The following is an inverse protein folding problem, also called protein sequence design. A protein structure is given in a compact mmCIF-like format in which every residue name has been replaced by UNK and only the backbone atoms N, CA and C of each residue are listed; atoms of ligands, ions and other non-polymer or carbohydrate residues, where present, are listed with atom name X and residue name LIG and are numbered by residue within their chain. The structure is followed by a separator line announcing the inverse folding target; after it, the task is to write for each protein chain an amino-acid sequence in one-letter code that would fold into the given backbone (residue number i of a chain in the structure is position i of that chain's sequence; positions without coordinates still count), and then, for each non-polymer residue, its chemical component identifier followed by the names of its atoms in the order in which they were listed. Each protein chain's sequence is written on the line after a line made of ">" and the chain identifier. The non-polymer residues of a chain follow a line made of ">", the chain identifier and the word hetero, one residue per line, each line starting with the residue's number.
data_IF_828310936337
#
_entry.id   IF_828310936337
#
_cell.length_a   1.000
_cell.length_b   1.000
_cell.length_c   1.000
_cell.angle_alpha   90.00
_cell.angle_beta   90.00
_cell.angle_gamma   90.00
#
_symmetry.space_group_name_H-M   'P 1'
#
loop_
_entity.id
_entity.type
_entity.pdbx_description
1 polymer ?
#
# COMPACT_ATOMS: atom_id res chain seq x y z
N UNK A 1 -39.23 -18.55 -9.70
CA UNK A 1 -37.78 -18.48 -8.82
C UNK A 1 -36.62 -17.66 -9.43
N UNK A 2 -36.52 -16.71 -8.88
CA UNK A 2 -35.24 -15.24 -9.28
C UNK A 2 -34.07 -16.10 -8.79
N UNK A 3 -32.98 -17.04 -9.76
CA UNK A 3 -31.98 -17.16 -9.11
C UNK A 3 -31.44 -15.93 -8.45
N UNK A 4 -30.65 -16.37 -7.08
CA UNK A 4 -29.71 -15.72 -6.38
C UNK A 4 -28.89 -15.14 -6.92
N UNK A 5 -28.56 -13.75 -7.10
CA UNK A 5 -27.19 -13.45 -8.22
C UNK A 5 -25.83 -13.98 -7.67
N UNK A 6 -25.43 -15.06 -8.62
CA UNK A 6 -24.08 -15.36 -8.15
C UNK A 6 -23.13 -14.37 -7.64
N UNK A 7 -22.57 -14.61 -6.10
CA UNK A 7 -21.73 -14.14 -5.30
C UNK A 7 -20.24 -14.13 -6.05
N UNK A 8 -19.62 -12.87 -6.70
CA UNK A 8 -18.67 -12.99 -7.34
C UNK A 8 -17.45 -12.33 -6.36
N UNK A 9 -16.50 -12.20 -6.69
CA UNK A 9 -15.19 -11.63 -6.17
C UNK A 9 -15.33 -10.54 -5.53
N UNK A 10 -15.26 -10.26 -6.64
CA UNK A 10 -16.11 -8.41 -6.46
C UNK A 10 -16.87 -8.28 -5.63
N UNK A 11 -18.13 -8.78 -5.86
CA UNK A 11 -19.05 -8.46 -4.94
C UNK A 11 -19.05 -8.71 -3.26
N UNK A 12 -17.93 -9.94 -2.50
CA UNK A 12 -17.82 -9.95 -2.04
C UNK A 12 -16.44 -9.26 -1.16
N UNK A 13 -15.00 -8.61 -2.12
CA UNK A 13 -14.61 -8.13 -1.88
C UNK A 13 -15.30 -6.63 -1.54
N UNK A 14 -16.08 -6.29 -2.22
CA UNK A 14 -16.92 -4.84 -2.19
C UNK A 14 -17.73 -4.80 -1.21
N UNK A 15 -18.57 -6.05 -0.67
CA UNK A 15 -19.15 -6.05 0.66
C UNK A 15 -18.65 -6.02 1.99
N UNK A 16 -17.08 -6.86 2.38
CA UNK A 16 -16.23 -6.60 3.52
C UNK A 16 -15.63 -5.24 3.32
N UNK A 17 -15.22 -4.31 2.35
CA UNK A 17 -14.54 -3.22 2.50
C UNK A 17 -16.06 -2.35 3.03
N UNK A 18 -16.99 -2.72 2.36
CA UNK A 18 -18.23 -1.74 2.99
C UNK A 18 -18.81 -2.05 4.40
N UNK A 19 -17.90 -3.07 5.12
CA UNK A 19 -18.42 -3.47 6.29
C UNK A 19 -19.94 -4.00 6.65
N UNK A 20 -20.33 -5.08 5.65
CA UNK A 20 -21.47 -6.11 5.24
C UNK A 20 -20.77 -7.06 5.45
N UNK A 21 -21.75 -8.37 6.06
CA UNK A 21 -21.32 -9.58 6.30
C UNK A 21 -20.70 -10.36 5.08
N UNK A 22 -20.76 -11.18 5.16
CA UNK A 22 -19.87 -11.56 4.03
C UNK A 22 -20.01 -12.95 4.59
N UNK A 23 -20.29 -14.16 3.29
CA UNK A 23 -20.62 -15.54 3.98
C UNK A 23 -18.96 -16.52 4.89
N UNK A 24 -18.06 -15.96 4.20
CA UNK A 24 -17.00 -16.27 4.42
C UNK A 24 -15.95 -15.34 4.07
N UNK A 25 -14.61 -15.31 4.73
CA UNK A 25 -13.53 -14.16 4.64
C UNK A 25 -13.20 -13.97 3.44
N UNK A 26 -12.67 -13.18 2.40
CA UNK A 26 -12.07 -12.82 1.16
C UNK A 26 -10.82 -13.19 1.50
N UNK A 27 -9.90 -14.48 0.45
CA UNK A 27 -8.94 -14.22 0.28
C UNK A 27 -8.39 -13.76 -1.20
N UNK A 28 -7.45 -12.72 -0.88
CA UNK A 28 -6.67 -11.93 -1.89
C UNK A 28 -5.56 -11.96 -2.62
N UNK A 29 -5.13 -11.49 -3.69
CA UNK A 29 -3.80 -11.47 -4.24
C UNK A 29 -3.73 -10.06 -4.93
N UNK A 30 -2.59 -9.03 -4.36
CA UNK A 30 -2.22 -8.38 -5.47
C UNK A 30 -2.03 -8.05 -6.44
N UNK A 31 -2.47 -7.39 -7.79
CA UNK A 31 -2.12 -7.57 -9.38
C UNK A 31 -0.78 -7.47 -9.57
N UNK A 32 0.15 -6.62 -8.75
CA UNK A 32 1.68 -6.74 -9.05
C UNK A 32 2.54 -8.25 -8.76
N UNK A 33 1.56 -9.17 -8.48
CA UNK A 33 1.84 -10.79 -8.40
C UNK A 33 1.05 -11.48 -9.39
N UNK A 34 0.56 -11.38 -9.99
CA UNK A 34 -0.56 -11.73 -11.52
C UNK A 34 0.25 -11.49 -12.66
N UNK A 35 0.83 -10.34 -12.67
CA UNK A 35 1.63 -9.70 -13.53
C UNK A 35 3.07 -10.17 -13.76
N UNK A 36 3.58 -10.60 -12.58
CA UNK A 36 4.96 -10.76 -12.36
C UNK A 36 5.24 -12.71 -12.31
N UNK A 37 4.24 -12.97 -11.91
CA UNK A 37 4.23 -14.61 -11.50
C UNK A 37 3.56 -15.17 -12.76
N UNK A 38 3.88 -15.47 -14.03
CA UNK A 38 2.70 -16.03 -15.52
C UNK A 38 2.49 -17.06 -15.25
N UNK A 39 3.38 -17.85 -14.72
CA UNK A 39 3.64 -19.66 -14.23
C UNK A 39 2.78 -19.99 -13.10
N UNK A 40 1.69 -19.09 -12.61
CA UNK A 40 0.97 -19.32 -11.60
C UNK A 40 -0.51 -19.01 -12.61
N UNK A 41 -1.48 -20.12 -12.17
CA UNK A 41 -2.82 -20.74 -13.04
C UNK A 41 -3.62 -19.39 -12.58
N UNK A 42 -3.22 -18.06 -12.50
CA UNK A 42 -4.68 -17.56 -12.10
C UNK A 42 -6.41 -17.38 -12.10
N UNK A 43 -5.94 -17.42 -13.88
CA UNK A 43 -7.67 -17.93 -14.04
C UNK A 43 -8.20 -19.21 -13.23
N UNK A 44 -7.55 -20.06 -12.51
CA UNK A 44 -8.25 -21.10 -12.33
C UNK A 44 -8.45 -20.45 -10.64
N UNK A 45 -7.07 -20.37 -9.89
CA UNK A 45 -7.55 -19.62 -8.80
C UNK A 45 -9.01 -18.51 -8.56
N UNK A 46 -8.73 -17.74 -9.32
CA UNK A 46 -9.85 -16.91 -9.61
C UNK A 46 -11.64 -17.60 -9.24
N UNK A 47 -11.58 -18.34 -10.44
CA UNK A 47 -12.79 -19.64 -10.33
C UNK A 47 -12.69 -20.08 -9.34
N UNK A 48 -11.72 -20.38 -8.40
CA UNK A 48 -11.91 -21.02 -7.02
C UNK A 48 -12.23 -20.42 -5.77
N UNK A 49 -12.09 -18.72 -5.98
CA UNK A 49 -12.81 -17.59 -5.33
C UNK A 49 -11.45 -16.54 -4.41
N UNK A 50 -10.20 -16.77 -5.45
CA UNK A 50 -9.72 -16.02 -5.16
C UNK A 50 -9.78 -14.95 -5.63
N UNK A 51 -9.87 -13.31 -4.50
CA UNK A 51 -9.87 -12.55 -4.78
C UNK A 51 -8.43 -11.51 -5.85
N UNK A 52 -8.81 -9.91 -6.67
CA UNK A 52 -7.74 -9.82 -6.94
C UNK A 52 -7.80 -8.25 -6.33
N UNK A 53 -6.96 -7.87 -5.65
CA UNK A 53 -6.68 -6.21 -5.81
C UNK A 53 -5.39 -5.62 -6.96
N UNK A 54 -6.51 -4.74 -7.65
CA UNK A 54 -5.53 -4.11 -8.68
C UNK A 54 -5.48 -2.34 -8.24
N UNK A 55 -4.58 -2.04 -8.55
CA UNK A 55 -4.06 -0.75 -7.95
C UNK A 55 -3.76 -0.02 -9.57
N UNK A 56 -4.27 1.43 -9.86
CA UNK A 56 -3.98 1.77 -10.57
C UNK A 56 -3.94 3.56 -10.58
N UNK A 57 -2.91 4.39 -11.18
CA UNK A 57 -2.91 5.47 -10.78
C UNK A 57 -4.40 6.39 -11.10
N UNK A 58 -4.65 7.12 -10.15
CA UNK A 58 -5.90 8.06 -10.64
C UNK A 58 -5.49 9.71 -10.68
N UNK A 59 -3.93 10.12 -10.78
CA UNK A 59 -3.33 11.49 -11.09
C UNK A 59 -2.17 11.52 -12.37
N UNK A 60 -1.94 12.69 -13.06
CA UNK A 60 -1.25 13.20 -13.92
C UNK A 60 -0.42 13.91 -13.36
N UNK A 61 0.83 13.87 -13.40
CA UNK A 61 1.98 14.86 -13.28
C UNK A 61 3.01 15.55 -14.23
N UNK A 62 2.67 16.93 -14.44
CA UNK A 62 3.50 17.84 -15.42
C UNK A 62 4.64 18.76 -14.61
N UNK A 63 5.64 17.93 -14.86
CA UNK A 63 7.40 18.85 -14.56
C UNK A 63 7.71 19.94 -15.23
N UNK A 64 7.37 21.00 -15.17
CA UNK A 64 7.51 22.37 -16.39
C UNK A 64 9.58 22.22 -15.82
N UNK A 65 9.62 21.97 -14.79
CA UNK A 65 11.18 22.35 -14.35
C UNK A 65 12.36 21.26 -13.88
N UNK A 66 11.78 19.77 -14.57
CA UNK A 66 12.36 18.95 -14.70
C UNK A 66 12.60 18.01 -15.96
N UNK A 67 14.02 18.07 -16.03
CA UNK A 67 14.03 16.73 -17.06
C UNK A 67 14.67 15.45 -16.53
N UNK A 68 14.67 14.27 -16.78
CA UNK A 68 14.47 13.25 -16.15
C UNK A 68 15.50 12.19 -17.37
N UNK A 69 16.44 12.15 -17.20
CA UNK A 69 17.27 10.85 -18.08
C UNK A 69 17.45 9.38 -17.31
N UNK A 70 17.22 8.69 -17.87
CA UNK A 70 17.28 7.28 -17.42
C UNK A 70 18.68 6.10 -18.41
N UNK A 71 19.83 5.99 -17.89
CA UNK A 71 20.50 5.22 -18.31
C UNK A 71 20.44 4.00 -17.84
N UNK A 72 21.02 3.09 -19.00
CA UNK A 72 21.04 1.30 -18.04
C UNK A 72 22.87 0.88 -18.70
N UNK A 73 23.08 0.02 -18.05
CA UNK A 73 24.23 -1.13 -18.66
C UNK A 73 24.43 -2.12 -17.88
N UNK A 74 25.18 -2.72 -18.43
CA UNK A 74 25.85 -4.28 -17.57
C UNK A 74 26.93 -4.02 -16.90
N UNK A 75 26.94 -4.79 -15.75
CA UNK A 75 27.97 -4.73 -14.30
C UNK A 75 27.96 -5.73 -14.28
N UNK A 76 28.77 -6.76 -14.36
CA UNK A 76 29.00 -8.21 -13.61
C UNK A 76 28.01 -8.90 -13.80
N UNK A 77 27.83 -9.07 -14.83
CA UNK A 77 26.04 -9.77 -14.68
C UNK A 77 24.94 -9.13 -14.77
N UNK A 78 24.77 -7.90 -13.68
CA UNK A 78 23.82 -7.14 -13.63
C UNK A 78 23.21 -5.76 -14.24
N UNK A 79 22.20 -5.76 -14.35
CA UNK A 79 21.68 -4.64 -14.90
C UNK A 79 22.28 -3.35 -13.89
N UNK A 80 22.99 -2.41 -14.09
CA UNK A 80 22.80 -1.45 -13.82
C UNK A 80 21.93 -0.04 -14.26
N UNK A 81 21.22 0.46 -13.51
CA UNK A 81 20.35 1.52 -13.77
C UNK A 81 20.48 3.01 -13.31
N UNK A 82 20.81 4.13 -14.13
CA UNK A 82 21.57 5.36 -13.61
C UNK A 82 20.09 6.37 -13.88
N UNK A 83 19.73 6.77 -12.84
CA UNK A 83 18.27 7.96 -13.04
C UNK A 83 18.88 9.19 -12.64
N UNK A 84 19.11 10.35 -13.55
CA UNK A 84 19.46 11.41 -13.27
C UNK A 84 18.08 12.54 -13.35
N UNK A 85 17.87 13.26 -12.30
CA UNK A 85 17.10 14.53 -12.29
C UNK A 85 17.29 16.08 -12.74
N UNK A 86 17.41 16.47 -14.02
CA UNK A 86 17.88 17.71 -14.07
C UNK A 86 16.96 18.97 -13.79
N UNK A 87 17.67 19.76 -13.43
CA UNK A 87 16.55 21.61 -12.96
C UNK A 87 17.85 22.26 -13.60
N UNK A 88 17.05 23.84 -13.68
CA UNK A 88 18.10 24.60 -13.63
C UNK A 88 18.87 25.60 -12.39
N UNK A 89 18.90 24.57 -11.28
CA UNK A 89 19.52 24.51 -10.29
C UNK A 89 20.69 23.75 -9.62
N UNK A 90 20.35 22.39 -10.35
CA UNK A 90 21.49 21.09 -10.45
C UNK A 90 20.79 20.45 -10.86
N UNK A 91 21.73 19.15 -10.51
CA UNK A 91 21.18 18.09 -11.53
C UNK A 91 21.30 17.03 -9.29
N UNK A 92 20.74 16.28 -9.71
CA UNK A 92 20.40 14.51 -8.43
C UNK A 92 20.47 13.20 -9.08
N UNK A 93 21.30 12.88 -8.80
CA UNK A 93 21.67 11.18 -9.44
C UNK A 93 21.66 10.01 -7.98
N UNK A 94 20.82 9.24 -8.41
CA UNK A 94 20.82 8.13 -8.06
C UNK A 94 20.62 6.59 -8.91
N UNK A 95 21.00 5.70 -8.24
CA UNK A 95 21.37 4.62 -9.28
C UNK A 95 20.86 2.92 -8.67
N UNK A 96 20.76 2.04 -9.24
CA UNK A 96 19.87 0.54 -8.91
C UNK A 96 21.53 -0.47 -9.28
N UNK A 97 21.45 -1.63 -8.90
CA UNK A 97 21.89 -2.44 -9.04
C UNK A 97 20.51 -3.79 -9.06
N UNK A 98 20.71 -4.37 -10.31
CA UNK A 98 19.29 -5.10 -10.52
C UNK A 98 18.45 -4.26 -9.69
N UNK A 99 17.38 -5.09 -8.72
CA UNK A 99 16.31 -4.32 -8.27
C UNK A 99 16.65 -3.25 -6.97
N UNK A 100 18.06 -3.39 -6.66
CA UNK A 100 18.38 -2.68 -5.58
C UNK A 100 18.62 -1.36 -5.82
N UNK A 101 18.54 -0.51 -5.08
CA UNK A 101 18.96 0.85 -5.13
C UNK A 101 20.42 1.11 -4.20
N UNK A 102 21.32 1.40 -4.77
CA UNK A 102 22.69 1.90 -4.31
C UNK A 102 22.70 2.92 -3.82
N UNK A 103 22.57 4.07 -4.59
CA UNK A 103 22.38 5.21 -4.08
C UNK A 103 21.07 6.58 -3.85
N UNK A 104 20.91 7.13 -3.46
CA UNK A 104 19.21 7.69 -3.10
C UNK A 104 19.89 9.42 -3.64
N UNK A 105 18.96 10.24 -3.91
CA UNK A 105 18.98 11.43 -5.16
C UNK A 105 19.79 12.45 -3.94
N UNK A 106 19.45 12.60 -2.44
CA UNK A 106 19.86 13.74 -1.61
C UNK A 106 20.78 13.14 -0.83
N UNK A 107 21.93 14.02 -0.99
CA UNK A 107 23.36 13.63 -0.33
C UNK A 107 24.06 14.73 0.06
N UNK A 108 23.21 15.82 0.62
CA UNK A 108 23.57 17.40 0.61
C UNK A 108 22.63 18.39 0.77
N UNK A 109 22.85 19.25 1.62
CA UNK A 109 21.61 19.96 2.00
C UNK A 109 21.12 21.07 0.64
N UNK A 110 21.97 21.05 0.00
CA UNK A 110 22.09 21.57 -1.60
C UNK A 110 20.72 20.78 -1.97
N UNK A 111 21.30 19.38 -2.42
CA UNK A 111 19.89 18.63 -3.16
C UNK A 111 18.77 18.43 -2.49
N UNK A 112 18.48 18.83 -1.32
CA UNK A 112 16.91 19.64 -0.99
C UNK A 112 16.19 20.52 -1.89
N UNK A 113 17.17 21.39 -2.00
CA UNK A 113 17.05 22.31 -2.88
C UNK A 113 16.57 22.18 -3.94
N UNK A 114 17.77 22.00 -4.83
CA UNK A 114 17.31 21.31 -5.62
C UNK A 114 15.97 20.29 -6.24
N UNK A 115 15.91 19.38 -5.39
CA UNK A 115 14.78 18.30 -5.47
C UNK A 115 13.06 19.14 -5.19
N UNK A 116 13.12 20.04 -4.65
CA UNK A 116 12.39 21.65 -4.40
C UNK A 116 12.13 22.30 -5.72
N UNK A 117 12.99 22.26 -6.28
CA UNK A 117 13.22 22.78 -7.42
C UNK A 117 12.37 22.02 -9.05
N UNK A 118 12.25 20.45 -8.43
CA UNK A 118 12.13 19.52 -9.65
C UNK A 118 10.63 19.70 -9.67
N UNK A 119 10.25 19.98 -8.33
CA UNK A 119 8.41 19.97 -7.97
C UNK A 119 8.00 21.13 -8.11
N UNK A 120 8.27 22.18 -8.48
CA UNK A 120 8.19 23.97 -8.14
C UNK A 120 7.23 24.04 -9.94
N UNK A 121 6.14 24.49 -9.32
CA UNK A 121 4.81 24.85 -10.64
C UNK A 121 4.68 23.26 -11.24
N UNK A 122 4.58 22.18 -10.60
CA UNK A 122 4.12 20.92 -11.03
C UNK A 122 2.56 20.82 -11.02
N UNK A 123 2.28 20.75 -12.05
CA UNK A 123 0.54 20.74 -12.23
C UNK A 123 0.20 19.04 -12.03
N UNK A 124 -0.67 19.58 -11.08
CA UNK A 124 -1.39 18.26 -10.81
C UNK A 124 -3.12 17.81 -11.29
N UNK A 125 -3.37 16.86 -12.13
CA UNK A 125 -4.63 16.96 -12.66
C UNK A 125 -5.18 15.58 -12.37
N UNK A 126 -6.23 15.04 -12.11
CA UNK A 126 -7.01 14.01 -12.12
C UNK A 126 -6.87 13.54 -13.68
N UNK A 127 -6.91 11.75 -13.57
CA UNK A 127 -6.87 11.41 -14.27
C UNK A 127 -7.13 9.78 -14.36
N UNK A 128 -8.14 9.15 -14.74
CA UNK A 128 -8.87 8.02 -14.21
C UNK A 128 -8.55 7.02 -15.51
N UNK A 129 -8.00 7.24 -16.54
CA UNK A 129 -7.56 6.31 -17.62
C UNK A 129 -6.87 4.78 -17.89
N UNK A 130 -6.40 4.68 -16.39
CA UNK A 130 -5.42 3.93 -15.87
C UNK A 130 -6.67 3.06 -14.91
N UNK A 131 -7.34 3.83 -13.82
CA UNK A 131 -8.40 3.36 -12.78
C UNK A 131 -9.23 2.63 -13.78
N UNK A 132 -10.07 3.15 -15.09
CA UNK A 132 -11.14 2.66 -15.68
C UNK A 132 -10.34 1.46 -16.49
N UNK A 133 -9.21 1.95 -16.81
CA UNK A 133 -9.02 0.33 -17.78
C UNK A 133 -8.28 -0.92 -16.85
N UNK A 134 -7.80 -0.61 -15.69
CA UNK A 134 -7.77 -1.68 -14.59
C UNK A 134 -9.05 -2.48 -14.17
N UNK A 135 -9.76 -1.14 -13.78
CA UNK A 135 -11.29 -1.50 -13.47
C UNK A 135 -12.07 -2.71 -14.54
N UNK A 136 -12.00 -2.59 -15.82
CA UNK A 136 -12.42 -3.37 -16.58
C UNK A 136 -11.68 -4.34 -16.78
N UNK A 137 -10.20 -4.69 -16.90
CA UNK A 137 -9.20 -5.85 -16.90
C UNK A 137 -9.69 -6.73 -15.10
N UNK A 138 -9.36 -6.58 -14.41
CA UNK A 138 -10.28 -7.18 -13.12
C UNK A 138 -11.43 -7.49 -12.83
N UNK A 139 -12.55 -7.26 -13.71
CA UNK A 139 -13.62 -7.64 -13.87
C UNK A 139 -14.38 -8.32 -12.20
N UNK A 140 -15.04 -9.37 -12.75
CA UNK A 140 -15.48 -10.05 -11.32
C UNK A 140 -14.74 -10.24 -10.47
N UNK A 141 -13.38 -10.67 -10.89
CA UNK A 141 -12.39 -11.20 -10.37
C UNK A 141 -11.96 -10.29 -9.07
N UNK A 142 -12.27 -8.74 -8.74
CA UNK A 142 -11.55 -8.30 -8.04
C UNK A 142 -11.82 -7.00 -8.02
N UNK A 143 -11.22 -5.49 -7.28
CA UNK A 143 -11.69 -4.41 -7.08
C UNK A 143 -10.38 -4.18 -7.35
N UNK A 144 -10.70 -2.39 -7.70
CA UNK A 144 -9.24 -1.47 -8.01
C UNK A 144 -9.26 -0.09 -7.04
N UNK A 145 -8.07 -0.17 -6.62
CA UNK A 145 -7.54 0.98 -5.67
C UNK A 145 -7.02 1.98 -6.38
N UNK A 146 -7.14 3.07 -6.32
CA UNK A 146 -6.76 4.32 -6.61
C UNK A 146 -4.99 4.75 -6.07
N UNK A 147 -4.38 4.44 -6.75
CA UNK A 147 -2.66 5.27 -6.06
C UNK A 147 -2.71 6.39 -6.56
N UNK A 148 -1.98 7.19 -5.84
CA UNK A 148 -1.57 8.53 -6.25
C UNK A 148 -0.27 8.44 -6.79
N UNK A 149 0.21 8.71 -7.87
CA UNK A 149 1.58 8.68 -8.67
C UNK A 149 2.34 9.74 -8.53
N UNK A 150 3.56 10.13 -9.28
CA UNK A 150 3.83 11.26 -8.58
C UNK A 150 5.48 11.43 -7.59
N UNK A 151 4.84 11.12 -6.19
CA UNK A 151 6.13 11.12 -4.77
C UNK A 151 5.92 9.54 -4.54
N UNK A 152 6.98 8.66 -5.22
CA UNK A 152 6.98 7.52 -4.13
C UNK A 152 5.98 6.51 -4.03
N UNK A 153 5.18 5.73 -5.15
CA UNK A 153 4.34 4.97 -4.85
C UNK A 153 3.11 5.31 -3.82
N UNK A 154 3.29 6.78 -3.86
CA UNK A 154 1.77 7.14 -3.54
C UNK A 154 2.15 6.87 -1.71
N UNK A 155 3.50 7.50 -1.22
CA UNK A 155 3.81 7.55 0.41
C UNK A 155 3.19 8.95 0.13
N UNK A 156 3.65 9.48 1.92
CA UNK A 156 3.02 10.39 2.66
C UNK A 156 4.81 11.03 2.22
N UNK A 157 5.12 12.45 2.27
CA UNK A 157 6.26 12.98 1.96
C UNK A 157 7.38 12.70 2.73
N UNK A 158 6.75 12.77 4.64
CA UNK A 158 7.75 12.38 5.08
C UNK A 158 8.33 10.26 4.59
N UNK A 159 7.44 9.80 4.37
CA UNK A 159 8.04 8.38 3.76
C UNK A 159 8.77 8.52 2.38
N UNK A 160 8.10 9.29 1.59
CA UNK A 160 9.36 9.18 0.56
C UNK A 160 10.08 9.77 0.65
N UNK A 161 10.58 10.83 1.54
CA UNK A 161 11.74 11.20 1.90
C UNK A 161 12.87 9.57 2.29
N UNK A 162 12.17 9.85 3.57
CA UNK A 162 13.03 7.86 4.04
C UNK A 162 13.53 6.68 3.30
N UNK A 163 12.40 6.56 2.13
CA UNK A 163 12.27 5.31 1.42
C UNK A 163 13.14 5.91 0.21
N UNK A 164 12.21 6.79 -0.50
CA UNK A 164 12.89 7.02 -1.98
C UNK A 164 14.19 7.98 -2.49
N UNK A 165 14.16 9.15 -2.03
CA UNK A 165 14.75 9.99 -1.75
C UNK A 165 16.34 10.57 -1.08
N UNK A 166 16.57 9.99 0.00
CA UNK A 166 17.11 10.53 1.61
C UNK A 166 17.70 9.49 1.96
N UNK A 167 17.04 7.80 2.12
CA UNK A 167 17.95 6.92 2.68
C UNK A 167 17.80 7.04 4.14
N UNK A 168 17.71 6.06 4.91
CA UNK A 168 17.62 5.81 6.45
C UNK A 168 18.55 6.77 7.00
N UNK A 169 19.48 6.28 6.91
CA UNK A 169 20.74 6.97 7.58
C UNK A 169 20.85 8.48 7.62
N UNK A 170 21.26 9.22 6.72
CA UNK A 170 20.88 10.44 6.20
C UNK A 170 19.60 11.13 7.19
N UNK A 171 18.00 10.60 6.16
CA UNK A 171 17.18 10.66 7.17
C UNK A 171 17.02 11.57 8.16
N UNK A 172 17.35 10.19 8.87
CA UNK A 172 17.51 10.16 10.79
C UNK A 172 18.09 11.23 11.40
N UNK A 173 19.19 11.73 10.51
CA UNK A 173 20.05 12.44 11.03
C UNK A 173 19.42 14.30 11.02
N UNK A 174 19.01 14.19 9.64
CA UNK A 174 18.91 15.16 9.21
C UNK A 174 17.31 15.55 9.68
N UNK A 175 16.41 14.57 10.09
CA UNK A 175 15.08 14.86 10.59
C UNK A 175 15.59 15.38 12.14
N UNK A 176 16.74 14.77 12.61
CA UNK A 176 16.56 15.15 14.08
C UNK A 176 17.40 16.01 14.68
N UNK A 177 17.81 16.70 13.63
CA UNK A 177 18.42 18.25 13.68
C UNK A 177 17.68 18.88 13.06
N UNK A 178 16.42 18.80 12.93
CA UNK A 178 15.34 19.51 12.12
C UNK A 178 16.39 20.53 10.79
N UNK A 179 17.24 19.45 10.04
CA UNK A 179 17.80 20.57 9.13
C UNK A 179 17.01 21.50 8.25
N UNK A 180 17.32 22.41 8.08
CA UNK A 180 16.25 23.86 7.37
C UNK A 180 15.99 23.42 6.09
N UNK A 181 16.82 22.90 5.28
CA UNK A 181 15.98 22.36 3.33
C UNK A 181 15.27 21.70 3.55
N UNK A 182 16.02 20.35 4.71
CA UNK A 182 14.80 19.10 4.62
C UNK A 182 13.17 19.99 5.00
N UNK A 183 13.19 20.42 6.11
CA UNK A 183 11.98 21.01 6.55
C UNK A 183 11.42 21.57 5.71
N UNK A 184 11.91 22.70 5.12
CA UNK A 184 11.24 23.45 3.64
C UNK A 184 10.51 22.79 2.57
N UNK A 185 11.53 21.68 2.11
CA UNK A 185 11.05 20.75 1.28
C UNK A 185 9.79 19.65 1.95
N UNK A 186 9.98 19.22 2.74
CA UNK A 186 8.73 18.38 3.49
C UNK A 186 7.37 19.29 3.86
N UNK A 187 7.45 20.32 3.58
CA UNK A 187 6.32 21.53 4.14
C UNK A 187 5.83 21.78 2.63
N UNK A 188 6.92 21.92 1.85
CA UNK A 188 6.11 22.30 0.64
C UNK A 188 5.75 20.88 0.02
N UNK A 189 6.18 19.86 -0.05
CA UNK A 189 5.86 18.60 -0.84
C UNK A 189 4.44 18.45 0.41
N UNK A 190 4.09 18.36 1.25
CA UNK A 190 2.89 18.26 2.61
C UNK A 190 1.81 19.13 1.72
N UNK A 191 2.21 20.36 1.09
CA UNK A 191 1.05 20.99 0.23
C UNK A 191 0.46 20.36 -1.17
N UNK A 192 1.36 19.84 -2.13
CA UNK A 192 1.41 18.85 -2.72
C UNK A 192 0.52 18.20 -2.65
N UNK A 193 0.76 17.01 -1.64
CA UNK A 193 0.11 16.15 -1.17
C UNK A 193 -1.36 16.06 -0.98
N UNK A 194 -1.68 17.25 -0.41
CA UNK A 194 -2.81 17.70 0.04
C UNK A 194 -3.53 18.29 -1.53
N UNK A 195 -2.80 18.59 -2.70
CA UNK A 195 -3.76 19.09 -3.64
C UNK A 195 -3.51 18.25 -4.80
N UNK A 196 -2.64 16.33 -4.79
CA UNK A 196 -3.17 15.24 -4.80
C UNK A 196 -4.29 14.70 -4.79
N UNK A 197 -4.68 14.96 -3.20
CA UNK A 197 -6.09 14.44 -2.68
C UNK A 197 -6.89 15.45 -3.30
N UNK A 198 -6.86 16.53 -3.30
CA UNK A 198 -7.97 17.39 -3.96
C UNK A 198 -8.65 16.97 -5.49
N UNK A 199 -7.91 16.38 -5.98
CA UNK A 199 -7.82 15.97 -7.58
C UNK A 199 -7.64 14.71 -7.41
N UNK A 200 -7.61 13.69 -6.57
CA UNK A 200 -7.76 12.00 -6.55
C UNK A 200 -9.54 12.29 -6.50
N UNK A 201 -10.23 13.00 -5.23
CA UNK A 201 -11.19 13.09 -5.22
C UNK A 201 -12.04 13.18 -6.55
N UNK A 202 -11.75 13.48 -7.23
CA UNK A 202 -12.77 13.73 -8.80
C UNK A 202 -12.50 12.73 -9.52
N UNK A 203 -12.09 11.68 -9.65
CA UNK A 203 -12.08 10.55 -10.01
C UNK A 203 -12.67 9.50 -9.61
N UNK A 204 -13.63 8.63 -10.27
CA UNK A 204 -14.00 7.30 -9.84
C UNK A 204 -13.72 6.41 -8.92
N UNK A 205 -12.45 6.67 -8.65
CA UNK A 205 -11.51 5.71 -7.17
C UNK A 205 -12.90 6.23 -6.01
N UNK A 206 -13.08 5.25 -5.45
CA UNK A 206 -13.44 4.98 -4.45
C UNK A 206 -12.67 4.26 -2.79
N UNK A 207 -11.81 4.17 -3.15
CA UNK A 207 -10.90 3.42 -2.56
C UNK A 207 -9.30 4.31 -2.89
N UNK A 208 -8.63 4.89 -2.20
CA UNK A 208 -7.55 5.22 -1.93
C UNK A 208 -6.61 4.84 -1.08
N UNK A 209 -5.40 4.48 -2.33
CA UNK A 209 -4.21 4.03 -1.12
C UNK A 209 -3.10 4.33 -0.99
N UNK A 210 -2.65 4.44 0.43
CA UNK A 210 -1.27 5.62 0.31
C UNK A 210 -0.49 4.20 0.63
N UNK A 211 0.31 3.85 -0.25
CA UNK A 211 2.30 2.75 0.48
C UNK A 211 2.84 3.17 1.33
N UNK A 212 3.00 3.77 2.78
CA UNK A 212 3.64 4.04 3.49
C UNK A 212 4.68 3.48 3.29
N UNK A 213 4.80 1.95 3.87
CA UNK A 213 5.84 1.27 4.40
C UNK A 213 6.38 1.56 5.56
N UNK A 214 5.20 1.98 6.42
CA UNK A 214 5.96 2.49 7.86
C UNK A 214 6.31 1.49 8.60
N UNK A 215 7.53 2.15 9.27
CA UNK A 215 8.61 1.23 10.31
C UNK A 215 8.45 2.02 11.34
N UNK A 216 7.88 1.78 12.67
CA UNK A 216 7.75 2.58 13.19
C UNK A 216 9.00 3.18 14.41
N UNK A 217 9.56 1.67 14.26
CA UNK A 217 10.95 1.38 14.82
C UNK A 217 11.61 2.19 14.48
N UNK A 218 11.57 2.82 13.36
CA UNK A 218 12.72 3.77 12.59
C UNK A 218 12.24 5.29 12.77
N UNK A 219 11.06 5.42 12.12
CA UNK A 219 10.09 6.99 12.85
C UNK A 219 9.75 7.30 14.16
N UNK A 220 9.64 6.39 14.80
CA UNK A 220 9.17 6.47 16.17
C UNK A 220 7.99 7.17 16.56
N UNK A 221 7.16 6.61 17.80
CA UNK A 221 5.99 7.22 18.08
C UNK A 221 5.55 9.18 18.24
N UNK A 222 7.34 9.69 18.47
CA UNK A 222 6.73 10.78 18.75
C UNK A 222 6.43 11.63 17.64
N UNK A 223 7.79 11.41 16.50
CA UNK A 223 7.62 11.94 15.08
C UNK A 223 6.63 11.37 14.18
N UNK A 224 5.54 10.30 14.45
CA UNK A 224 4.32 9.91 14.00
C UNK A 224 3.59 10.26 14.49
N UNK A 225 3.40 11.27 15.29
CA UNK A 225 2.41 12.24 15.52
C UNK A 225 3.01 13.65 15.82
N UNK A 226 3.96 13.91 15.53
CA UNK A 226 4.28 15.43 14.79
C UNK A 226 4.23 15.72 13.80
N UNK A 227 4.52 14.80 12.76
CA UNK A 227 4.67 14.83 11.36
C UNK A 227 3.78 14.28 10.39
N UNK A 228 2.55 13.32 10.67
CA UNK A 228 1.89 12.32 9.91
C UNK A 228 0.76 12.46 10.24
N UNK A 229 0.38 12.83 11.82
CA UNK A 229 -0.98 12.66 12.27
C UNK A 229 -1.38 14.35 11.85
N UNK A 230 -1.07 15.16 12.01
CA UNK A 230 -1.82 16.26 11.19
C UNK A 230 -2.02 16.36 10.14
N UNK A 231 -1.07 15.23 8.88
CA UNK A 231 -1.17 15.20 7.52
C UNK A 231 -2.28 14.55 7.18
N UNK A 232 -2.54 13.38 7.83
CA UNK A 232 -3.52 12.59 7.64
C UNK A 232 -4.98 13.34 8.08
N UNK A 233 -5.19 13.62 9.29
CA UNK A 233 -6.27 14.24 9.75
C UNK A 233 -6.99 15.41 8.50
N UNK A 234 -5.53 16.49 7.88
CA UNK A 234 -6.24 16.84 6.66
C UNK A 234 -6.71 16.12 5.46
N UNK A 235 -5.98 15.05 4.96
CA UNK A 235 -6.19 14.11 3.87
C UNK A 235 -7.83 13.50 4.22
N UNK A 236 -7.90 13.03 5.38
CA UNK A 236 -8.96 12.18 5.90
C UNK A 236 -10.21 13.23 5.91
N UNK A 237 -10.30 14.61 5.54
CA UNK A 237 -11.00 15.95 5.78
C UNK A 237 -11.65 15.74 4.19
N UNK A 238 -10.46 15.53 3.47
CA UNK A 238 -10.78 16.68 1.89
C UNK A 238 -11.10 14.42 1.55
N UNK A 239 -11.21 13.64 1.86
CA UNK A 239 -11.95 12.19 1.46
C UNK A 239 -13.32 12.31 2.05
N UNK A 240 -13.35 12.51 2.98
CA UNK A 240 -14.40 12.27 4.21
C UNK A 240 -15.76 13.09 3.32
N UNK A 241 -15.45 14.42 2.60
CA UNK A 241 -15.64 15.19 2.11
C UNK A 241 -16.62 14.91 0.94
N UNK A 242 -15.73 14.40 0.42
CA UNK A 242 -15.82 13.65 -1.07
C UNK A 242 -16.89 11.94 -0.90
N UNK A 243 -17.01 11.68 0.31
CA UNK A 243 -17.69 10.12 0.47
C UNK A 243 -16.98 8.87 -0.03
N UNK A 244 -15.44 9.59 -0.09
CA UNK A 244 -13.52 8.72 -0.15
C UNK A 244 -13.61 8.37 0.82
N UNK A 245 -12.73 7.20 0.41
CA UNK A 245 -11.80 6.50 1.98
C UNK A 245 -10.52 5.84 1.45
N UNK A 246 -9.79 5.98 2.42
CA UNK A 246 -8.43 5.64 2.74
C UNK A 246 -7.95 4.54 3.13
N UNK A 247 -6.91 3.62 2.59
CA UNK A 247 -6.48 2.46 2.83
C UNK A 247 -5.24 2.96 3.07
N UNK A 248 -4.33 2.55 4.15
CA UNK A 248 -2.86 3.31 4.30
C UNK A 248 -2.06 1.52 4.52
N UNK A 249 -0.70 1.42 4.42
CA UNK A 249 -0.81 0.18 3.83
C UNK A 249 0.72 0.27 5.22
N UNK A 250 0.35 -0.39 6.36
CA UNK A 250 1.47 -0.55 7.21
C UNK A 250 1.88 -1.31 7.63
N UNK A 251 3.15 -1.78 8.06
CA UNK A 251 4.02 -2.86 8.45
C UNK A 251 4.22 -3.56 9.34
N UNK A 252 4.89 -4.31 9.99
CA UNK A 252 5.61 -5.15 11.05
C UNK A 252 4.50 -4.33 12.73
N UNK A 253 5.43 -3.59 13.16
CA UNK A 253 5.26 -3.62 14.52
C UNK A 253 4.38 -2.09 14.80
N UNK A 254 3.02 -2.30 15.34
CA UNK A 254 1.82 -1.34 15.01
C UNK A 254 1.13 -0.72 16.37
N UNK A 255 1.81 -1.76 17.20
CA UNK A 255 1.51 -1.67 19.04
C UNK A 255 1.18 -0.28 19.67
N UNK A 256 2.96 0.49 19.14
CA UNK A 256 3.14 1.54 19.65
C UNK A 256 2.36 3.03 19.45
N UNK A 257 1.96 2.60 18.54
CA UNK A 257 1.20 4.08 17.85
C UNK A 257 -0.20 2.86 17.66
N UNK A 258 -1.06 2.28 18.32
CA UNK A 258 -2.29 1.93 17.94
C UNK A 258 -3.00 2.92 18.57
N UNK A 259 -3.33 3.47 19.36
CA UNK A 259 -4.61 4.20 19.96
C UNK A 259 -4.02 5.79 18.96
N UNK A 260 -2.76 6.52 18.07
CA UNK A 260 -3.06 7.34 17.19
C UNK A 260 -3.89 6.79 16.01
N UNK A 261 -3.34 5.79 15.54
CA UNK A 261 -3.87 5.00 14.78
C UNK A 261 -5.57 4.68 14.71
N UNK A 262 -6.01 4.52 16.22
CA UNK A 262 -7.36 4.83 16.23
C UNK A 262 -7.89 6.05 16.65
N UNK A 263 -7.10 7.30 16.35
CA UNK A 263 -7.83 8.72 16.66
C UNK A 263 -7.63 8.89 14.83
N UNK A 264 -7.48 8.73 14.19
CA UNK A 264 -7.20 8.47 12.81
C UNK A 264 -8.81 7.41 12.05
N UNK A 265 -9.39 8.50 11.24
CA UNK A 265 -10.50 8.06 10.69
C UNK A 265 -10.15 7.28 9.46
N UNK A 266 -9.00 6.42 9.75
CA UNK A 266 -8.56 5.45 8.17
C UNK A 266 -9.78 4.34 8.20
N UNK A 267 -10.25 4.06 7.14
CA UNK A 267 -11.29 3.39 6.57
C UNK A 267 -10.76 1.81 6.71
N UNK A 268 -9.48 1.81 6.14
CA UNK A 268 -8.54 0.89 6.43
C UNK A 268 -7.08 0.41 6.90
N UNK A 269 -6.56 -0.64 7.31
CA UNK A 269 -5.05 -1.18 7.64
C UNK A 269 -5.10 -2.03 7.04
N UNK A 270 -3.76 -1.65 5.61
CA UNK A 270 -3.52 -2.84 4.87
C UNK A 270 -2.01 -3.54 5.10
N UNK A 271 -1.73 -4.33 4.47
CA UNK A 271 -0.35 -4.73 4.96
C UNK A 271 -0.53 -5.12 6.71
N UNK A 272 -1.59 -5.12 7.71
CA UNK A 272 -1.49 -5.85 9.35
C UNK A 272 -0.83 -7.22 9.05
N UNK A 273 0.04 -7.32 9.64
CA UNK A 273 0.96 -8.68 9.63
C UNK A 273 0.71 -9.11 11.11
N UNK A 274 0.37 -9.97 11.52
CA UNK A 274 0.45 -10.21 12.83
C UNK A 274 2.06 -11.09 12.93
N UNK A 275 1.94 -11.89 14.38
CA UNK A 275 3.42 -12.25 14.98
C UNK A 275 3.65 -13.47 13.85
N UNK A 276 5.28 -13.29 13.90
CA UNK A 276 6.22 -12.96 14.38
C UNK A 276 6.52 -11.35 13.57
N UNK A 277 6.39 -11.35 12.48
CA UNK A 277 6.71 -10.45 11.58
C UNK A 277 6.19 -8.81 12.00
N UNK A 278 4.89 -9.02 12.65
CA UNK A 278 4.53 -7.92 13.47
C UNK A 278 4.00 -7.99 15.15
N UNK A 279 3.29 -7.55 15.98
CA UNK A 279 2.89 -7.34 17.18
C UNK A 279 1.69 -7.21 17.60
N UNK A 280 1.06 -6.91 16.54
CA UNK A 280 -0.67 -7.19 16.49
C UNK A 280 -0.80 -8.40 16.05
N UNK A 281 -1.90 -9.22 17.10
CA UNK A 281 -2.50 -9.95 16.62
C UNK A 281 -4.24 -9.85 15.87
N UNK A 282 -4.69 -10.13 14.88
CA UNK A 282 -5.75 -9.91 13.91
C UNK A 282 -6.99 -9.76 15.37
N UNK A 283 -7.27 -10.19 16.52
CA UNK A 283 -8.02 -10.24 17.77
C UNK A 283 -7.77 -8.91 18.30
N UNK A 284 -6.07 -8.59 18.88
CA UNK A 284 -5.94 -7.30 19.31
C UNK A 284 -6.34 -6.32 17.85
N UNK A 285 -5.84 -5.92 17.13
CA UNK A 285 -5.61 -5.10 15.69
C UNK A 285 -7.70 -4.96 15.79
N UNK A 286 -8.56 -6.10 15.22
CA UNK A 286 -10.43 -5.90 15.39
C UNK A 286 -10.30 -5.26 16.94
N UNK A 287 -9.44 -5.24 18.64
CA UNK A 287 -10.49 -4.46 19.19
C UNK A 287 -9.89 -3.10 19.20
N UNK A 288 -8.85 -2.91 18.85
CA UNK A 288 -8.50 -1.53 19.16
C UNK A 288 -8.86 -0.59 17.60
N UNK A 289 -9.55 -1.52 16.36
CA UNK A 289 -9.95 -1.02 15.66
C UNK A 289 -11.26 -1.58 14.89
N UNK A 290 -12.45 -1.57 15.39
CA UNK A 290 -13.85 -1.90 15.43
C UNK A 290 -14.39 -2.31 13.66
N UNK A 291 -13.92 -0.74 13.25
CA UNK A 291 -14.98 -0.45 12.27
C UNK A 291 -14.07 -0.43 11.22
N UNK A 292 -12.15 -0.98 11.10
CA UNK A 292 -11.62 -0.66 10.17
C UNK A 292 -11.34 -1.97 9.40
N UNK A 293 -11.41 -1.90 7.71
CA UNK A 293 -10.84 -2.89 7.24
C UNK A 293 -9.34 -3.22 7.53
N UNK A 294 -9.22 -4.91 7.65
CA UNK A 294 -8.50 -5.44 8.10
C UNK A 294 -7.60 -6.23 6.88
N UNK A 295 -6.69 -6.15 6.27
CA UNK A 295 -6.12 -6.33 4.65
C UNK A 295 -4.72 -7.47 5.28
N UNK A 296 -4.97 -8.15 6.12
CA UNK A 296 -4.58 -9.39 6.74
C UNK A 296 -2.92 -9.84 6.03
N UNK A 297 -1.89 -9.94 5.87
CA UNK A 297 -0.83 -10.30 5.37
C UNK A 297 -0.03 -11.13 6.11
N UNK A 298 -0.47 -13.09 6.13
CA UNK A 298 0.18 -13.52 7.01
C UNK A 298 1.45 -13.69 6.87
N UNK A 299 2.15 -14.69 7.88
CA UNK A 299 3.35 -14.65 7.64
C UNK A 299 3.71 -15.97 6.18
N UNK A 300 4.79 -15.67 5.86
CA UNK A 300 5.48 -16.73 4.63
C UNK A 300 5.44 -18.08 5.68
N UNK A 301 5.63 -18.86 6.99
CA UNK A 301 5.71 -19.55 7.93
C UNK A 301 4.38 -20.53 7.83
N UNK A 302 3.67 -19.76 7.70
CA UNK A 302 1.86 -20.86 7.68
C UNK A 302 2.24 -21.42 6.47
N UNK A 303 3.03 -21.46 5.25
CA UNK A 303 3.05 -21.94 4.11
C UNK A 303 4.08 -23.42 4.49
N UNK A 304 5.13 -23.15 5.14
CA UNK A 304 6.26 -24.47 4.97
C UNK A 304 5.22 -25.88 5.46
N UNK A 305 6.41 -26.76 5.00
CA UNK A 305 5.93 -27.88 4.80
C UNK A 305 4.61 -28.19 4.41
N UNK A 306 4.33 -27.89 2.87
CA UNK A 306 3.03 -27.85 2.53
C UNK A 306 1.73 -27.73 2.84
N UNK A 307 1.95 -26.82 3.96
CA UNK A 307 0.91 -26.08 4.27
C UNK A 307 -0.16 -26.63 5.36
N UNK A 308 0.79 -27.96 6.19
CA UNK A 308 0.26 -28.60 7.63
C UNK A 308 -0.47 -28.25 8.40
N UNK A 309 -0.23 -26.94 8.51
CA UNK A 309 -0.73 -26.33 9.98
C UNK A 309 -1.65 -25.28 9.69
N UNK A 310 -2.43 -25.03 8.30
CA UNK A 310 -3.17 -23.89 8.14
C UNK A 310 -4.44 -24.31 9.02
N UNK A 311 -5.08 -25.26 8.71
CA UNK A 311 -6.52 -25.58 9.24
C UNK A 311 -6.30 -24.48 10.90
N UNK A 312 -5.90 -25.04 11.65
CA UNK A 312 -6.45 -24.26 13.00
C UNK A 312 -5.64 -22.60 13.01
N UNK A 313 -4.48 -22.25 11.99
CA UNK A 313 -5.03 -21.13 12.10
C UNK A 313 -5.62 -20.23 11.34
N UNK A 314 -5.82 -20.83 10.00
CA UNK A 314 -6.98 -20.04 9.36
C UNK A 314 -8.46 -20.00 10.23
N UNK A 315 -8.92 -20.96 10.74
CA UNK A 315 -9.65 -20.94 11.79
C UNK A 315 -9.77 -20.03 12.86
N UNK A 316 -8.56 -20.28 13.63
CA UNK A 316 -8.22 -19.08 14.73
C UNK A 316 -8.49 -17.49 13.95
N UNK A 317 -7.78 -17.45 12.90
CA UNK A 317 -7.80 -15.81 12.19
C UNK A 317 -9.15 -15.50 11.73
N UNK A 318 -10.29 -16.52 11.32
CA UNK A 318 -11.74 -16.19 10.54
C UNK A 318 -12.47 -16.13 11.95
N UNK A 319 -12.37 -16.73 13.37
CA UNK A 319 -12.68 -16.20 14.59
C UNK A 319 -12.63 -14.83 15.23
N UNK A 320 -11.52 -14.56 15.15
CA UNK A 320 -10.35 -13.36 15.60
C UNK A 320 -11.11 -12.21 14.52
N UNK A 321 -10.86 -12.63 13.41
CA UNK A 321 -11.28 -11.27 12.40
C UNK A 321 -13.04 -10.63 12.15
N UNK A 322 -13.88 -11.87 12.78
CA UNK A 322 -15.42 -11.99 12.44
C UNK A 322 -15.01 -11.58 10.90
N UNK A 323 -17.23 -11.37 11.40
CA UNK A 323 -17.46 -11.46 9.43
C UNK A 323 -17.58 -10.45 8.61
N UNK A 324 -17.19 -9.28 9.24
CA UNK A 324 -16.62 -8.01 8.64
C UNK A 324 -15.72 -7.65 8.30
N UNK A 325 -15.39 -6.68 7.33
CA UNK A 325 -14.14 -5.66 6.91
C UNK A 325 -12.47 -6.45 7.24
N UNK A 326 -12.76 -8.12 7.06
CA UNK A 326 -11.63 -8.45 6.88
C UNK A 326 -11.20 -8.97 5.26
N UNK A 327 -9.98 -9.12 4.96
CA UNK A 327 -9.74 -10.15 3.89
C UNK A 327 -7.99 -10.59 4.20
N UNK A 328 -7.80 -11.09 3.78
CA UNK A 328 -7.21 -12.22 3.75
C UNK A 328 -5.95 -12.34 2.80
N UNK A 329 -4.77 -11.60 2.72
CA UNK A 329 -4.15 -11.74 1.87
C UNK A 329 -3.12 -12.26 1.21
N UNK A 330 -2.75 -13.02 -0.15
CA UNK A 330 -1.17 -13.26 -0.53
C UNK A 330 -0.23 -12.44 0.13
N UNK A 331 0.81 -12.21 0.65
CA UNK A 331 1.53 -11.51 1.18
C UNK A 331 3.18 -11.41 0.51
N UNK A 332 3.68 -11.32 0.95
CA UNK A 332 5.71 -11.16 0.64
C UNK A 332 5.74 -12.04 -0.64
N UNK A 333 5.40 -13.41 -0.71
CA UNK A 333 5.41 -14.07 -1.91
C UNK A 333 4.22 -15.11 -2.08
N UNK A 334 4.33 -15.75 -3.46
CA UNK A 334 3.31 -16.31 -3.45
C UNK A 334 3.70 -18.21 -3.26
N UNK A 335 3.19 -18.69 -1.85
CA UNK A 335 3.33 -20.17 -1.94
C UNK A 335 3.86 -20.58 -2.57
N UNK A 336 5.00 -21.59 -2.09
CA UNK A 336 6.16 -22.31 -3.67
C UNK A 336 4.62 -23.42 -3.81
N UNK A 337 4.10 -24.13 -3.03
CA UNK A 337 3.06 -24.98 -3.49
C UNK A 337 1.67 -24.18 -4.06
N UNK A 338 1.93 -23.18 -4.24
CA UNK A 338 0.18 -22.69 -4.62
C UNK A 338 -1.01 -23.54 -5.46
N UNK A 339 -0.51 -24.40 -5.75
CA UNK A 339 -1.40 -25.06 -6.65
C UNK A 339 -2.54 -25.92 -5.61
N UNK A 340 -2.02 -26.06 -4.74
CA UNK A 340 -2.62 -27.11 -3.44
C UNK A 340 -3.00 -25.85 -2.13
N UNK A 341 -1.47 -25.26 -1.90
CA UNK A 341 -2.08 -24.47 -0.64
C UNK A 341 -2.50 -23.37 -0.51
N UNK A 342 -3.47 -23.02 -1.38
CA UNK A 342 -4.26 -21.46 -1.95
C UNK A 342 -5.80 -21.90 -2.11
N UNK A 343 -5.85 -22.98 -3.05
CA UNK A 343 -7.10 -23.96 -2.69
C UNK A 343 -7.65 -24.33 -1.38
N UNK A 344 -6.54 -25.15 -0.71
CA UNK A 344 -6.36 -25.21 0.84
C UNK A 344 -7.22 -23.91 1.42
N UNK A 345 -6.27 -23.10 1.44
CA UNK A 345 -6.68 -21.87 2.46
C UNK A 345 -8.06 -21.60 1.85
N UNK A 346 -8.60 -20.85 0.47
CA UNK A 346 -10.14 -20.90 0.11
C UNK A 346 -11.08 -21.92 0.40
N UNK A 347 -10.44 -22.51 0.72
CA UNK A 347 -11.63 -23.83 1.69
C UNK A 347 -11.84 -23.72 2.78
N UNK A 348 -10.97 -23.39 3.64
CA UNK A 348 -10.99 -23.47 5.28
C UNK A 348 -11.87 -22.78 5.40
N UNK A 349 -11.36 -21.42 4.54
CA UNK A 349 -12.36 -19.91 5.09
C UNK A 349 -13.63 -20.09 4.03
N UNK A 350 -13.71 -20.97 3.60
CA UNK A 350 -15.34 -21.41 3.91
C UNK A 350 -16.02 -21.89 4.70
N UNK A 351 -15.19 -23.09 5.34
CA UNK A 351 -15.44 -24.21 6.38
C UNK A 351 -15.53 -22.99 7.75
N UNK A 352 -14.95 -22.04 7.94
CA UNK A 352 -14.62 -21.49 9.24
C UNK A 352 -15.89 -20.59 9.96
N UNK A 353 -17.10 -20.35 8.89
CA UNK A 353 -18.10 -19.58 9.37
C UNK A 353 -19.13 -20.16 9.30
N UNK A 354 -19.89 -22.69 8.74
CA UNK A 354 -20.29 -22.88 9.25
C UNK A 354 -20.42 -23.89 10.53
N UNK A 355 -19.00 -23.97 10.87
CA UNK A 355 -18.76 -24.39 12.55
C UNK A 355 -19.10 -23.77 13.74
N UNK A 356 -19.71 -22.09 13.64
CA UNK A 356 -19.89 -21.56 14.69
C UNK A 356 -21.17 -20.88 15.10
#
# INVERSE_FOLDING_TARGET
>A
MTEAPSTTNRSRLEAAIAGRPVTHPVYAVYDGFVTTRPHVDWPRLFALGLGQISHADVLRHEHPNLQIVETTRQVNGQTRRDVRWITDRGELHQWYLGDWRQEHFIKTPEDYRIMRRAWEGVKITADDTAFLAAERQVGDNGVTLGNLAGMGLGRTPLMVLQVDWVGLERWSVDLADELPPMMELLEFMNELKLEEFRQAVRTPARQIKLWENLSIQTLGPDRYRRHLVPLYSKILSILQAAGKQLQVHYDGQLRVIADQVAQLDFDGIDSLTPPPEGDLTVAEARRLWPDRMLWCHPSLDWFRDGGKGLGPLIRGLVKDAGPRRFCLMISEEIPPDWAQTVPQVLSLLQEGLRSG
#
